data_IF_213073390643
#
_entry.id   IF_213073390643
#
_cell.length_a   1.000
_cell.length_b   1.000
_cell.length_c   1.000
_cell.angle_alpha   90.00
_cell.angle_beta   90.00
_cell.angle_gamma   90.00
#
_symmetry.space_group_name_H-M   'P 1'
#
loop_
_entity.id
_entity.type
_entity.pdbx_description
1 polymer ?
#
# COMPACT_ATOMS: atom_id res chain seq x y z
N UNK A 1 20.55 17.73 7.56
CA UNK A 1 21.67 16.49 7.65
C UNK A 1 21.33 15.45 6.06
N UNK A 2 22.38 15.26 4.85
CA UNK A 2 21.64 14.11 4.39
C UNK A 2 21.75 12.82 4.95
N UNK A 3 20.12 12.81 4.53
CA UNK A 3 19.99 11.10 5.24
C UNK A 3 20.55 10.12 4.39
N UNK A 4 21.25 9.01 4.86
CA UNK A 4 22.54 8.10 4.17
C UNK A 4 22.51 6.52 4.71
N UNK A 5 21.33 6.42 5.43
CA UNK A 5 21.08 5.02 6.37
C UNK A 5 19.84 4.81 6.78
N UNK A 6 19.01 3.87 6.23
CA UNK A 6 17.79 4.08 5.90
C UNK A 6 17.47 2.15 6.54
N UNK A 7 16.32 2.01 7.59
CA UNK A 7 15.83 0.51 7.60
C UNK A 7 14.58 0.60 6.56
N UNK A 8 14.22 -0.24 5.60
CA UNK A 8 13.51 -0.52 4.42
C UNK A 8 12.08 -1.42 5.40
N UNK A 9 11.21 -0.44 5.60
CA UNK A 9 9.95 -1.66 6.48
C UNK A 9 9.94 -2.44 5.67
N UNK A 10 9.27 -3.84 6.48
CA UNK A 10 8.99 -4.93 5.43
C UNK A 10 7.90 -5.13 4.72
N UNK A 11 6.74 -4.30 5.15
CA UNK A 11 5.62 -3.99 4.18
C UNK A 11 6.40 -3.21 2.89
N UNK A 12 6.60 -2.27 3.05
CA UNK A 12 7.40 -1.67 1.74
C UNK A 12 8.43 -2.63 1.29
N UNK A 13 9.38 -3.72 1.46
CA UNK A 13 10.28 -4.56 1.03
C UNK A 13 9.41 -5.42 0.18
N UNK A 14 8.04 -6.09 0.70
CA UNK A 14 7.10 -7.22 0.45
C UNK A 14 6.43 -6.08 -1.27
N UNK A 15 6.14 -5.19 -0.63
CA UNK A 15 5.87 -4.53 -1.89
C UNK A 15 6.60 -4.07 -3.24
N UNK A 16 7.84 -4.12 -3.06
CA UNK A 16 8.84 -3.58 -3.79
C UNK A 16 9.37 -5.05 -4.45
N UNK A 17 9.26 -5.94 -3.69
CA UNK A 17 9.88 -7.17 -4.57
C UNK A 17 8.71 -7.88 -5.19
N UNK A 18 7.57 -8.32 -4.52
CA UNK A 18 5.98 -8.81 -5.01
C UNK A 18 5.21 -7.82 -5.30
N UNK A 19 4.88 -6.92 -4.92
CA UNK A 19 4.09 -5.82 -5.29
C UNK A 19 4.00 -5.28 -6.38
N UNK A 20 2.70 -4.43 -6.75
CA UNK A 20 2.76 -3.26 -7.79
C UNK A 20 3.67 -2.47 -8.08
N UNK A 21 4.54 -1.91 -8.57
CA UNK A 21 5.23 -0.59 -8.93
C UNK A 21 4.69 0.41 -8.17
N UNK A 22 5.48 1.35 -7.22
CA UNK A 22 5.11 2.15 -7.04
C UNK A 22 4.67 3.22 -7.45
N UNK A 23 3.87 4.55 -7.21
CA UNK A 23 3.50 5.48 -8.17
C UNK A 23 4.94 6.38 -8.27
N UNK A 24 4.97 6.67 -9.71
CA UNK A 24 5.79 7.27 -10.43
C UNK A 24 7.36 7.08 -10.45
N UNK A 25 7.08 5.80 -10.74
CA UNK A 25 8.38 4.73 -10.54
C UNK A 25 9.42 4.60 -8.71
N UNK A 26 8.67 5.32 -7.93
CA UNK A 26 9.13 5.07 -6.48
C UNK A 26 10.14 4.21 -6.50
N UNK A 27 9.33 3.12 -6.61
CA UNK A 27 9.91 1.29 -6.24
C UNK A 27 11.67 1.56 -7.08
N UNK A 28 11.99 1.58 -8.34
CA UNK A 28 12.57 1.25 -8.87
C UNK A 28 13.76 2.45 -9.08
N UNK A 29 13.88 3.90 -8.54
CA UNK A 29 14.20 4.78 -7.99
C UNK A 29 15.20 4.67 -6.67
N UNK A 30 13.89 4.18 -5.98
CA UNK A 30 14.91 3.62 -4.28
C UNK A 30 15.74 2.52 -4.63
N UNK A 31 15.61 1.53 -5.35
CA UNK A 31 16.49 0.66 -5.46
C UNK A 31 17.63 1.23 -6.55
N UNK A 32 17.84 2.17 -6.89
CA UNK A 32 19.27 3.02 -7.90
C UNK A 32 19.61 3.64 -7.01
N UNK A 33 19.14 4.16 -5.70
CA UNK A 33 19.68 4.42 -4.88
C UNK A 33 20.59 3.34 -4.08
N UNK A 34 19.65 2.63 -4.09
CA UNK A 34 20.70 1.42 -3.04
C UNK A 34 21.89 0.87 -3.96
N UNK A 35 21.47 0.89 -5.35
CA UNK A 35 22.78 0.31 -6.29
C UNK A 35 23.57 0.99 -6.23
N UNK A 36 23.22 2.69 -6.58
CA UNK A 36 24.53 3.22 -6.59
C UNK A 36 25.03 3.64 -5.67
N UNK A 37 25.06 2.95 -4.34
CA UNK A 37 25.71 3.52 -2.75
C UNK A 37 25.52 4.59 -2.53
N UNK A 38 24.21 5.91 -3.15
CA UNK A 38 23.70 6.91 -2.96
C UNK A 38 23.24 6.96 -1.02
N UNK A 39 22.50 5.58 -1.54
CA UNK A 39 21.38 5.51 0.20
C UNK A 39 22.05 4.27 0.55
N UNK A 40 22.45 4.07 2.17
CA UNK A 40 22.49 2.41 2.54
C UNK A 40 21.31 2.02 3.23
N UNK A 41 20.79 0.92 2.71
CA UNK A 41 19.47 0.26 3.35
C UNK A 41 19.43 -0.58 3.61
N UNK A 42 18.60 -0.93 4.98
CA UNK A 42 19.02 -1.92 5.40
C UNK A 42 17.41 -2.85 5.78
N UNK A 43 17.44 -4.01 6.03
CA UNK A 43 16.59 -4.92 6.60
C UNK A 43 16.70 -6.22 7.51
N UNK A 44 15.76 -6.42 8.79
CA UNK A 44 15.43 -6.89 9.64
C UNK A 44 16.00 -8.55 8.95
N UNK A 45 16.33 -9.48 10.06
CA UNK A 45 16.54 -10.68 9.60
C UNK A 45 14.80 -11.19 9.41
N UNK A 46 13.98 -11.02 10.40
CA UNK A 46 12.56 -11.00 10.45
C UNK A 46 12.25 -10.48 9.16
N UNK A 47 12.40 -9.39 7.89
CA UNK A 47 11.92 -9.21 6.89
C UNK A 47 12.45 -10.29 6.40
N UNK A 48 13.91 -10.95 5.82
CA UNK A 48 14.32 -11.75 5.49
C UNK A 48 13.53 -13.08 4.90
N UNK A 49 13.08 -13.71 6.54
CA UNK A 49 12.29 -14.91 6.66
C UNK A 49 10.71 -14.15 6.07
N UNK A 50 10.19 -13.09 6.45
CA UNK A 50 8.96 -13.05 5.65
C UNK A 50 8.94 -12.61 4.03
N UNK A 51 9.98 -12.26 3.51
CA UNK A 51 10.45 -12.35 1.97
C UNK A 51 10.33 -13.87 1.63
N UNK A 52 11.02 -14.46 2.83
CA UNK A 52 11.57 -15.97 2.07
C UNK A 52 9.94 -16.87 2.00
N UNK A 53 9.36 -16.60 3.28
CA UNK A 53 7.84 -17.12 3.63
C UNK A 53 7.29 -16.98 2.58
N UNK A 54 7.26 -15.72 1.77
CA UNK A 54 6.13 -15.11 0.87
C UNK A 54 6.43 -15.95 -0.62
N UNK A 55 7.75 -15.48 -0.67
CA UNK A 55 8.39 -16.24 -2.06
C UNK A 55 7.96 -17.91 -2.05
N UNK A 56 8.10 -18.34 -1.27
CA UNK A 56 7.26 -19.85 -0.75
C UNK A 56 5.99 -20.19 -1.10
N UNK A 57 4.96 -19.00 -1.09
CA UNK A 57 4.18 -19.20 -1.64
C UNK A 57 3.80 -18.94 -2.74
N UNK A 58 4.54 -17.83 -3.54
CA UNK A 58 4.05 -17.12 -4.88
C UNK A 58 4.80 -17.92 -5.90
N UNK A 59 6.04 -18.40 -5.71
CA UNK A 59 7.12 -19.04 -6.84
C UNK A 59 7.70 -20.05 -6.69
N UNK A 60 8.49 -20.94 -7.88
CA UNK A 60 8.97 -22.07 -8.03
C UNK A 60 10.73 -21.71 -7.04
N UNK A 61 10.91 -22.99 -6.43
CA UNK A 61 11.91 -23.21 -5.48
C UNK A 61 13.34 -22.06 -6.19
N UNK A 62 13.49 -22.14 -7.36
CA UNK A 62 14.57 -21.14 -8.36
C UNK A 62 14.66 -19.45 -7.94
N UNK A 63 13.38 -19.47 -7.70
CA UNK A 63 13.13 -17.70 -8.18
C UNK A 63 13.77 -17.32 -6.23
N UNK A 64 13.05 -18.23 -5.47
CA UNK A 64 13.33 -18.00 -3.88
C UNK A 64 14.74 -17.40 -3.52
N UNK A 65 15.90 -18.07 -4.01
CA UNK A 65 16.96 -17.80 -3.70
C UNK A 65 17.79 -16.89 -4.27
N UNK A 66 17.16 -16.56 -5.70
CA UNK A 66 17.56 -14.94 -6.44
C UNK A 66 17.10 -14.11 -5.79
N UNK A 67 15.79 -13.88 -5.39
CA UNK A 67 15.23 -12.84 -4.62
C UNK A 67 16.07 -12.94 -3.23
N UNK A 68 15.70 -13.49 -2.48
CA UNK A 68 17.07 -13.01 -1.48
C UNK A 68 18.15 -13.19 -1.31
N UNK A 69 19.25 -13.43 -2.83
CA UNK A 69 20.43 -13.51 -3.07
C UNK A 69 20.37 -11.63 -3.45
N UNK A 70 19.31 -11.30 -4.36
CA UNK A 70 19.59 -9.94 -4.60
C UNK A 70 19.42 -9.05 -3.34
N UNK A 71 17.79 -9.10 -2.48
CA UNK A 71 18.16 -8.57 -1.31
C UNK A 71 19.54 -8.37 -0.34
N UNK A 72 19.99 -9.69 0.00
CA UNK A 72 21.35 -9.87 0.38
C UNK A 72 22.16 -8.67 -0.06
N UNK A 73 22.58 -8.69 -1.35
CA UNK A 73 23.55 -7.76 -1.99
C UNK A 73 23.11 -6.22 -2.17
N UNK A 74 22.15 -5.67 -2.13
CA UNK A 74 21.45 -3.92 -2.13
C UNK A 74 21.03 -4.03 -0.68
N UNK A 75 20.84 -4.56 0.35
CA UNK A 75 20.52 -3.91 1.69
C UNK A 75 20.88 -4.96 2.54
N UNK A 76 21.08 -4.51 3.76
CA UNK A 76 22.19 -5.25 4.59
C UNK A 76 21.46 -5.74 5.71
N UNK A 77 21.41 -7.03 5.94
CA UNK A 77 20.94 -7.77 7.45
C UNK A 77 21.18 -7.58 8.41
N UNK A 78 20.19 -7.08 9.56
CA UNK A 78 20.35 -6.86 10.67
C UNK A 78 19.51 -7.40 11.67
N UNK A 79 20.52 -8.66 12.52
CA UNK A 79 20.08 -9.63 13.43
C UNK A 79 19.34 -8.75 14.28
N UNK A 80 18.14 -8.88 15.23
CA UNK A 80 17.36 -8.58 16.13
C UNK A 80 17.92 -9.00 17.34
N UNK A 81 18.50 -8.50 18.10
CA UNK A 81 18.75 -9.13 19.16
C UNK A 81 17.70 -8.52 20.78
N UNK A 82 17.91 -9.47 21.70
CA UNK A 82 17.23 -9.54 23.04
C UNK A 82 17.08 -8.01 23.29
N UNK A 83 17.98 -6.97 23.26
CA UNK A 83 18.06 -5.69 23.26
C UNK A 83 17.08 -5.03 23.08
N UNK A 84 16.92 -5.22 21.40
CA UNK A 84 15.78 -4.33 20.66
C UNK A 84 14.84 -4.77 20.76
N UNK A 85 14.25 -6.26 21.25
CA UNK A 85 12.98 -7.13 21.87
C UNK A 85 12.50 -6.31 23.02
N UNK A 86 13.34 -6.20 23.97
CA UNK A 86 13.12 -5.56 25.34
C UNK A 86 12.74 -3.82 25.08
N UNK A 87 13.69 -3.15 24.10
CA UNK A 87 13.17 -1.84 23.61
C UNK A 87 11.51 -1.88 23.36
N UNK A 88 11.69 -2.75 21.91
CA UNK A 88 10.50 -2.72 21.38
C UNK A 88 9.24 -2.84 22.20
N UNK A 89 9.51 -3.50 22.98
CA UNK A 89 8.02 -3.87 24.41
C UNK A 89 8.20 -2.91 24.88
N UNK A 90 8.44 -1.91 25.48
CA UNK A 90 8.22 -0.34 25.93
C UNK A 90 7.50 0.73 25.45
N UNK A 91 7.74 0.17 23.63
CA UNK A 91 6.89 1.53 22.91
C UNK A 91 5.62 1.58 23.22
N UNK A 92 5.50 2.55 22.80
CA UNK A 92 4.04 2.68 22.25
C UNK A 92 2.99 1.87 20.87
N UNK A 93 4.00 1.54 20.31
CA UNK A 93 3.69 1.37 18.79
C UNK A 93 3.48 -0.10 18.81
N UNK A 94 2.99 -0.51 17.78
CA UNK A 94 2.99 -1.98 17.68
C UNK A 94 4.19 -2.67 17.61
N UNK A 95 3.58 -4.12 18.25
CA UNK A 95 5.30 -4.56 17.94
C UNK A 95 5.89 -4.94 17.16
N UNK A 96 5.60 -5.23 15.64
CA UNK A 96 6.23 -5.46 14.89
C UNK A 96 6.95 -4.08 14.14
N UNK A 97 6.02 -2.74 14.50
CA UNK A 97 6.60 -1.53 14.36
C UNK A 97 7.61 -0.80 15.09
N UNK A 98 7.72 -1.02 16.83
CA UNK A 98 8.11 -0.73 17.23
C UNK A 98 9.66 -1.78 17.70
N UNK A 99 9.22 -3.17 16.65
CA UNK A 99 10.82 -3.35 16.81
C UNK A 99 12.05 -3.04 15.54
N UNK A 100 10.72 -2.72 14.61
CA UNK A 100 11.74 -2.01 13.56
C UNK A 100 11.95 -0.69 14.01
N UNK A 101 11.48 0.10 14.42
CA UNK A 101 12.03 1.76 15.03
C UNK A 101 13.33 1.17 16.49
N UNK A 102 13.67 0.02 17.12
CA UNK A 102 14.61 -0.22 18.06
C UNK A 102 15.90 -0.54 17.64
N UNK A 103 15.80 -0.94 16.15
CA UNK A 103 16.93 -1.39 15.15
C UNK A 103 17.28 -0.33 14.66
N UNK A 104 16.32 0.46 14.25
CA UNK A 104 17.05 2.12 14.06
C UNK A 104 17.83 2.82 14.77
N UNK A 105 16.63 2.86 16.41
CA UNK A 105 17.86 3.74 17.30
C UNK A 105 18.60 2.76 17.63
N UNK A 106 19.04 1.61 18.00
CA UNK A 106 20.28 0.56 18.17
C UNK A 106 21.63 0.69 17.19
N UNK A 107 21.07 0.76 15.96
CA UNK A 107 21.86 1.14 14.66
C UNK A 107 22.21 2.62 14.14
N UNK A 108 21.70 3.67 15.22
CA UNK A 108 21.83 5.03 14.98
C UNK A 108 21.53 5.24 13.44
N UNK A 109 20.40 4.63 12.91
CA UNK A 109 20.37 4.90 11.14
C UNK A 109 19.30 6.12 10.99
N UNK A 110 19.52 6.89 10.37
CA UNK A 110 18.59 8.05 9.80
C UNK A 110 17.02 8.20 9.74
N UNK A 111 16.48 7.05 9.69
CA UNK A 111 15.22 6.63 9.99
C UNK A 111 14.78 5.50 9.34
N UNK A 112 13.36 5.36 9.26
CA UNK A 112 12.42 4.03 8.74
C UNK A 112 11.77 4.62 7.56
N UNK A 113 12.27 3.92 6.14
CA UNK A 113 11.35 3.91 4.93
C UNK A 113 9.71 3.31 4.67
N UNK A 114 9.22 3.52 4.67
CA UNK A 114 7.54 2.98 4.67
C UNK A 114 7.02 3.71 3.94
N UNK A 115 5.87 2.71 3.35
CA UNK A 115 4.60 3.36 2.97
C UNK A 115 3.14 3.71 3.75
N UNK A 116 3.24 3.30 5.01
CA UNK A 116 2.55 3.24 5.92
C UNK A 116 3.17 3.99 7.32
N UNK A 117 3.22 5.36 7.45
CA UNK A 117 4.09 6.34 7.70
C UNK A 117 2.90 6.65 9.59
N UNK A 118 2.29 6.21 9.04
CA UNK A 118 0.82 6.03 10.28
C UNK A 118 1.06 4.56 11.43
N UNK A 119 1.61 3.95 10.98
CA UNK A 119 2.30 3.21 12.00
C UNK A 119 3.01 3.14 12.81
N UNK A 120 4.05 4.04 12.52
CA UNK A 120 5.29 4.57 13.81
C UNK A 120 4.23 5.81 14.32
N UNK A 121 3.44 6.25 14.56
CA UNK A 121 2.85 7.32 15.31
C UNK A 121 2.36 6.91 16.63
N UNK A 122 2.58 7.56 17.56
CA UNK A 122 2.25 7.39 18.70
C UNK A 122 1.04 7.94 19.43
N UNK A 123 0.24 7.64 20.30
CA UNK A 123 -0.47 8.09 20.87
C UNK A 123 -0.09 9.43 21.03
N UNK A 124 0.71 10.41 21.45
CA UNK A 124 0.96 11.70 22.07
C UNK A 124 1.68 12.25 20.79
N UNK A 125 1.19 11.67 19.59
CA UNK A 125 1.89 12.34 18.51
C UNK A 125 3.92 12.55 17.92
N UNK A 126 4.33 12.18 18.83
CA UNK A 126 5.54 11.94 18.99
C UNK A 126 6.18 11.19 18.39
N UNK A 127 6.97 10.72 16.78
CA UNK A 127 7.51 9.72 16.92
C UNK A 127 8.39 9.13 17.37
N UNK A 128 8.62 7.56 17.86
CA UNK A 128 9.87 7.17 18.31
C UNK A 128 11.64 6.80 17.26
N UNK A 129 10.82 7.43 16.08
CA UNK A 129 11.90 7.58 14.76
C UNK A 129 11.48 8.10 13.76
N UNK A 130 12.28 8.55 13.00
CA UNK A 130 12.43 9.33 11.97
C UNK A 130 11.64 8.46 10.72
N UNK A 131 10.10 9.13 10.45
CA UNK A 131 9.71 8.08 9.11
C UNK A 131 9.63 8.51 7.63
N UNK A 132 10.41 8.19 6.86
CA UNK A 132 10.07 8.74 5.14
C UNK A 132 9.28 8.28 3.91
N UNK A 133 8.28 8.60 3.52
CA UNK A 133 7.89 8.25 2.49
C UNK A 133 9.08 7.99 1.38
N UNK A 134 8.51 6.95 0.22
CA UNK A 134 9.91 6.69 -0.59
C UNK A 134 9.76 8.65 -1.29
N UNK A 135 8.64 8.82 -1.50
CA UNK A 135 8.43 9.72 -2.17
C UNK A 135 9.17 11.06 -1.18
N UNK A 136 9.52 10.96 -0.46
CA UNK A 136 9.98 12.17 0.80
C UNK A 136 11.65 11.92 0.46
N UNK A 137 11.76 10.38 0.41
CA UNK A 137 13.37 10.13 0.77
C UNK A 137 13.96 10.34 -0.75
N UNK A 138 13.00 9.93 -2.05
CA UNK A 138 13.21 10.12 -3.35
C UNK A 138 13.74 12.21 -3.44
N UNK A 139 13.11 12.62 -2.86
CA UNK A 139 12.91 14.39 -2.82
C UNK A 139 14.11 14.92 -2.41
N UNK A 140 14.48 14.28 -1.64
CA UNK A 140 16.07 14.55 -0.88
C UNK A 140 16.86 14.48 -1.75
N UNK A 141 17.09 13.49 -2.90
CA UNK A 141 17.94 13.19 -3.56
C UNK A 141 17.57 13.68 -5.01
N UNK A 142 16.77 14.66 -5.33
CA UNK A 142 16.48 14.81 -6.42
C UNK A 142 17.30 16.12 -6.66
N UNK A 143 17.85 16.28 -8.17
CA UNK A 143 19.11 17.23 -8.31
C UNK A 143 18.05 17.98 -9.24
N UNK A 144 17.00 18.89 -8.53
CA UNK A 144 16.35 19.81 -9.65
C UNK A 144 15.32 20.54 -9.19
N UNK A 145 14.51 21.72 -8.98
CA UNK A 145 14.04 22.59 -8.48
C UNK A 145 12.17 21.86 -9.18
N UNK A 146 11.43 22.85 -8.27
CA UNK A 146 10.03 22.11 -8.31
C UNK A 146 9.16 22.44 -10.19
N UNK A 147 10.20 22.72 -10.57
CA UNK A 147 9.42 22.97 -12.56
C UNK A 147 9.66 21.75 -13.35
N UNK A 148 10.67 21.30 -12.95
CA UNK A 148 10.55 19.91 -13.87
C UNK A 148 10.16 18.68 -12.93
N UNK A 149 9.94 19.07 -11.98
CA UNK A 149 8.95 18.03 -11.00
C UNK A 149 7.54 18.31 -11.39
N UNK A 150 7.17 18.89 -12.47
CA UNK A 150 5.87 18.87 -12.62
C UNK A 150 5.46 18.60 -13.69
N UNK A 151 6.51 18.78 -14.96
CA UNK A 151 7.03 18.47 -16.50
C UNK A 151 6.91 16.98 -16.58
N UNK A 152 7.29 16.63 -15.54
CA UNK A 152 8.16 14.79 -15.70
C UNK A 152 6.40 13.88 -15.06
N UNK A 153 5.98 14.98 -13.66
CA UNK A 153 4.68 14.54 -13.66
C UNK A 153 3.53 14.14 -14.64
N UNK A 154 3.45 15.23 -15.32
CA UNK A 154 2.14 15.37 -16.14
C UNK A 154 2.50 14.17 -17.82
N UNK A 155 3.91 14.49 -17.56
CA UNK A 155 4.44 13.31 -18.48
C UNK A 155 3.91 11.97 -18.43
N UNK A 156 4.30 11.40 -17.09
CA UNK A 156 4.49 9.95 -16.51
C UNK A 156 2.77 9.68 -16.55
N UNK A 157 1.70 10.51 -16.34
CA UNK A 157 0.74 10.30 -15.92
C UNK A 157 -0.30 10.00 -17.03
N UNK A 158 0.31 10.12 -18.35
CA UNK A 158 0.10 9.97 -20.14
C UNK A 158 0.59 8.89 -20.10
N UNK A 159 1.60 8.13 -20.06
CA UNK A 159 2.18 6.70 -20.09
C UNK A 159 2.12 5.69 -19.06
N UNK A 160 0.91 5.41 -18.67
CA UNK A 160 1.51 4.75 -17.63
C UNK A 160 0.54 3.56 -18.05
N UNK A 161 1.26 1.99 -18.28
CA UNK A 161 0.51 1.08 -18.77
C UNK A 161 -0.53 0.29 -17.45
N UNK A 162 -0.05 0.68 -16.38
CA UNK A 162 0.07 0.09 -14.90
C UNK A 162 -1.89 0.23 -14.99
N UNK A 163 -3.12 1.03 -15.51
CA UNK A 163 -3.76 1.19 -15.79
C UNK A 163 -4.80 -0.42 -16.42
N UNK A 164 -4.13 -1.31 -17.07
CA UNK A 164 -3.84 -2.52 -17.56
C UNK A 164 -4.18 -3.86 -16.42
N UNK A 165 -3.10 -3.30 -15.16
CA UNK A 165 -3.07 -4.55 -14.21
C UNK A 165 -4.20 -4.74 -13.38
N UNK A 166 -5.55 -4.33 -13.55
CA UNK A 166 -6.74 -4.18 -13.34
C UNK A 166 -7.87 -5.10 -14.26
N UNK A 167 -7.55 -5.86 -15.18
CA UNK A 167 -7.92 -6.69 -15.90
C UNK A 167 -8.36 -7.93 -15.44
N UNK A 168 -8.08 -8.76 -14.32
CA UNK A 168 -8.44 -9.66 -13.67
C UNK A 168 -9.81 -9.21 -12.53
N UNK A 169 -10.36 -7.76 -12.45
CA UNK A 169 -11.26 -7.89 -11.62
C UNK A 169 -12.89 -7.27 -12.19
N UNK A 170 -12.20 -6.73 -13.93
CA UNK A 170 -12.92 -5.86 -14.52
C UNK A 170 -12.74 -4.31 -14.12
N UNK A 171 -13.79 -3.85 -15.39
CA UNK A 171 -13.39 -1.92 -15.62
C UNK A 171 -14.72 -1.38 -15.37
N UNK A 172 -14.79 -0.92 -14.35
CA UNK A 172 -15.60 0.45 -13.80
C UNK A 172 -15.78 1.11 -15.06
N UNK A 173 -17.29 0.89 -15.29
CA UNK A 173 -18.01 1.78 -16.08
C UNK A 173 -18.01 2.80 -15.70
N UNK A 174 -19.37 2.93 -14.24
CA UNK A 174 -19.87 3.88 -14.07
C UNK A 174 -20.30 3.96 -12.16
N UNK A 175 -20.64 5.00 -11.72
CA UNK A 175 -21.10 4.81 -10.46
C UNK A 175 -21.87 6.27 -10.55
N UNK A 176 -23.00 6.00 -9.86
CA UNK A 176 -24.22 6.97 -9.81
C UNK A 176 -24.55 6.66 -8.08
N UNK A 177 -24.39 7.60 -7.44
CA UNK A 177 -24.93 8.34 -6.40
C UNK A 177 -25.93 9.45 -6.43
N UNK A 178 -27.21 8.81 -6.13
CA UNK A 178 -28.20 9.92 -5.54
C UNK A 178 -28.30 9.93 -3.68
N UNK A 179 -27.55 11.01 -3.91
CA UNK A 179 -27.85 11.46 -2.11
C UNK A 179 -28.93 12.25 -2.10
N UNK A 180 -29.79 12.29 -0.67
CA UNK A 180 -31.41 12.73 -0.59
C UNK A 180 -31.79 13.11 0.90
N UNK A 181 -32.40 13.42 1.66
CA UNK A 181 -32.73 13.73 2.68
C UNK A 181 -33.35 12.16 3.16
N UNK A 182 -33.64 10.58 2.67
CA UNK A 182 -33.79 9.80 2.51
C UNK A 182 -32.26 8.96 2.61
N UNK A 183 -32.37 7.31 2.78
CA UNK A 183 -31.56 6.55 2.68
C UNK A 183 -30.92 6.81 1.15
N UNK A 184 -29.49 7.18 1.01
CA UNK A 184 -28.97 7.02 -0.39
C UNK A 184 -28.89 5.79 -0.86
N UNK A 185 -28.61 6.05 -2.18
CA UNK A 185 -28.43 4.88 -3.20
C UNK A 185 -27.29 5.27 -4.28
N UNK A 186 -26.81 4.02 -4.86
CA UNK A 186 -25.83 3.92 -5.58
C UNK A 186 -26.01 3.07 -6.82
N UNK A 187 -25.94 3.52 -7.92
CA UNK A 187 -25.54 2.06 -9.13
C UNK A 187 -24.28 2.33 -9.16
N UNK A 188 -24.21 1.21 -9.19
CA UNK A 188 -22.42 0.46 -9.85
C UNK A 188 -22.85 -0.54 -11.32
N UNK A 189 -22.07 -0.16 -12.35
CA UNK A 189 -21.30 -0.53 -13.13
C UNK A 189 -20.15 -1.27 -13.92
N UNK A 190 -20.24 -2.29 -13.80
CA UNK A 190 -18.79 -2.82 -14.08
C UNK A 190 -19.05 -3.91 -15.05
N UNK A 191 -17.85 -3.65 -16.10
CA UNK A 191 -17.70 -5.05 -16.72
C UNK A 191 -16.65 -6.26 -16.56
N UNK A 192 -16.96 -7.17 -16.08
CA UNK A 192 -15.74 -8.27 -16.23
C UNK A 192 -15.22 -8.61 -16.85
N UNK A 193 -14.24 -9.23 -16.75
CA UNK A 193 -12.80 -9.41 -17.15
C UNK A 193 -13.29 -10.55 -18.71
N UNK A 194 -14.50 -11.05 -18.73
CA UNK A 194 -15.06 -11.84 -19.90
C UNK A 194 -15.71 -10.93 -20.72
N UNK A 195 -15.78 -9.57 -20.54
CA UNK A 195 -16.51 -8.63 -21.02
C UNK A 195 -17.95 -8.65 -21.14
N UNK A 196 -18.69 -9.31 -19.69
CA UNK A 196 -20.02 -9.17 -19.15
C UNK A 196 -20.15 -8.01 -18.50
N UNK A 197 -21.62 -7.29 -18.77
CA UNK A 197 -21.54 -6.02 -17.75
C UNK A 197 -22.78 -6.50 -16.85
N UNK A 198 -22.14 -5.89 -15.49
CA UNK A 198 -23.28 -6.31 -14.30
C UNK A 198 -23.08 -4.97 -13.96
N UNK A 199 -24.99 -5.01 -13.69
CA UNK A 199 -25.13 -3.51 -13.18
C UNK A 199 -26.04 -4.03 -11.85
N UNK A 200 -25.58 -2.87 -10.91
CA UNK A 200 -26.27 -2.86 -9.48
C UNK A 200 -26.96 -2.10 -8.93
N UNK A 201 -27.50 -2.50 -7.70
CA UNK A 201 -27.91 -1.03 -7.10
C UNK A 201 -28.34 -1.64 -5.77
N UNK A 202 -27.89 -0.39 -5.17
CA UNK A 202 -27.95 -0.64 -2.95
C UNK A 202 -28.09 0.92 -2.82
N UNK A 203 -28.83 0.56 -1.20
CA UNK A 203 -28.91 1.45 -0.33
C UNK A 203 -28.19 1.61 0.61
N UNK A 204 -27.65 2.54 1.12
CA UNK A 204 -27.02 2.74 2.15
C UNK A 204 -27.24 3.14 3.48
N UNK A 205 -26.28 3.24 4.32
CA UNK A 205 -26.25 4.41 5.33
C UNK A 205 -25.95 5.80 5.03
N UNK A 206 -25.21 5.79 4.33
CA UNK A 206 -24.17 7.11 3.89
C UNK A 206 -23.76 6.39 2.01
N UNK A 207 -23.35 7.81 1.55
CA UNK A 207 -23.03 7.68 -0.20
C UNK A 207 -21.81 6.38 -0.14
N UNK A 208 -21.01 6.51 0.47
CA UNK A 208 -19.77 5.08 0.33
C UNK A 208 -20.44 4.14 0.69
N UNK A 209 -21.42 4.08 1.68
CA UNK A 209 -22.20 2.76 2.19
C UNK A 209 -22.74 2.35 0.77
N UNK A 210 -23.13 3.14 0.35
CA UNK A 210 -24.38 2.72 -0.92
C UNK A 210 -23.42 2.19 -1.86
N UNK A 211 -22.48 2.69 -2.52
CA UNK A 211 -21.74 2.84 -3.19
C UNK A 211 -21.05 1.25 -3.47
N UNK A 212 -20.47 1.45 -2.02
CA UNK A 212 -19.83 0.03 -1.74
C UNK A 212 -20.72 -1.63 -1.99
N UNK A 213 -21.84 -1.09 -1.23
CA UNK A 213 -22.41 -2.05 -1.53
C UNK A 213 -23.19 -2.95 -2.60
N UNK A 214 -23.57 -1.34 -3.76
CA UNK A 214 -23.41 -1.76 -5.00
C UNK A 214 -22.50 -2.77 -5.66
N UNK A 215 -21.49 -1.92 -5.43
CA UNK A 215 -20.32 -2.61 -6.01
C UNK A 215 -20.14 -4.10 -5.46
N UNK A 216 -19.75 -4.71 -4.24
CA UNK A 216 -19.85 -5.67 -3.99
C UNK A 216 -21.08 -6.90 -4.57
N UNK A 217 -22.20 -6.04 -4.26
CA UNK A 217 -23.42 -6.35 -5.21
C UNK A 217 -22.41 -7.28 -6.89
N UNK A 218 -22.71 -6.45 -7.54
CA UNK A 218 -22.01 -6.24 -9.50
C UNK A 218 -20.35 -7.08 -9.41
N UNK A 219 -19.65 -6.96 -8.21
CA UNK A 219 -18.52 -7.99 -8.22
C UNK A 219 -19.20 -9.33 -7.90
N UNK A 220 -19.72 -9.89 -6.91
CA UNK A 220 -20.25 -11.20 -6.41
C UNK A 220 -20.80 -11.95 -7.81
N UNK A 221 -21.13 -11.55 -8.95
CA UNK A 221 -21.30 -12.10 -9.98
C UNK A 221 -20.45 -12.85 -10.50
N UNK A 222 -18.94 -13.07 -10.55
CA UNK A 222 -18.47 -13.37 -11.10
C UNK A 222 -17.12 -13.59 -10.14
N UNK A 223 -16.87 -13.30 -9.04
CA UNK A 223 -15.70 -13.09 -8.11
C UNK A 223 -16.64 -13.86 -6.44
N UNK A 224 -16.05 -14.08 -5.64
CA UNK A 224 -17.04 -15.32 -4.73
C UNK A 224 -16.63 -14.18 -3.29
N UNK A 225 -17.55 -13.31 -3.09
CA UNK A 225 -16.69 -12.03 -2.13
C UNK A 225 -17.36 -12.15 -1.30
N UNK A 226 -18.94 -13.19 -0.72
CA UNK A 226 -19.79 -13.51 0.06
C UNK A 226 -18.68 -13.48 1.89
N UNK A 227 -17.67 -13.88 1.87
CA UNK A 227 -17.16 -14.36 3.34
C UNK A 227 -15.61 -13.35 3.61
N UNK A 228 -16.08 -12.04 2.82
CA UNK A 228 -15.18 -11.04 2.83
C UNK A 228 -15.80 -9.85 3.25
N UNK A 229 -14.92 -9.44 4.61
CA UNK A 229 -15.54 -8.49 5.49
C UNK A 229 -14.56 -7.08 5.52
N UNK A 230 -15.45 -5.85 5.35
CA UNK A 230 -14.62 -4.56 5.50
C UNK A 230 -14.05 -4.43 7.08
N UNK A 231 -13.15 -4.51 7.63
CA UNK A 231 -13.15 -4.47 9.04
C UNK A 231 -12.70 -3.08 9.82
N UNK A 232 -11.92 -2.06 8.64
CA UNK A 232 -11.17 -1.46 8.53
C UNK A 232 -11.84 0.03 7.38
N UNK A 233 -12.26 1.06 7.67
CA UNK A 233 -12.27 1.74 6.73
C UNK A 233 -11.57 3.42 7.48
N UNK A 234 -10.77 4.07 6.62
CA UNK A 234 -10.23 5.55 7.03
C UNK A 234 -10.57 6.39 5.70
N UNK A 235 -10.49 7.80 5.77
CA UNK A 235 -10.27 8.83 4.53
C UNK A 235 -10.48 9.77 5.35
N UNK A 236 -9.55 10.53 4.29
CA UNK A 236 -9.03 11.91 4.71
C UNK A 236 -8.42 12.77 3.43
N UNK A 237 -9.33 13.89 4.15
CA UNK A 237 -9.58 14.68 2.94
C UNK A 237 -9.05 16.05 4.13
N UNK A 238 -8.21 17.10 3.11
CA UNK A 238 -7.44 18.27 4.26
C UNK A 238 -8.27 19.50 3.93
N UNK A 239 -9.10 19.65 2.70
CA UNK A 239 -10.02 20.93 2.35
C UNK A 239 -10.94 19.89 1.74
N UNK A 240 -12.01 20.62 1.13
CA UNK A 240 -13.31 20.17 0.11
C UNK A 240 -12.85 19.98 -1.20
N UNK A 241 -11.45 20.59 -1.81
CA UNK A 241 -11.04 20.59 -2.95
C UNK A 241 -9.93 20.16 -2.24
N UNK A 242 -9.53 19.44 -2.12
CA UNK A 242 -8.57 18.32 -1.68
C UNK A 242 -8.39 17.03 -2.10
N UNK A 243 -7.47 17.16 -3.03
CA UNK A 243 -7.64 14.82 -2.99
C UNK A 243 -7.65 14.39 -1.89
N UNK A 244 -8.32 13.35 -1.84
CA UNK A 244 -9.06 12.01 -0.70
C UNK A 244 -8.23 11.44 -0.71
N UNK A 245 -7.39 10.60 0.80
CA UNK A 245 -7.06 9.30 0.96
C UNK A 245 -7.97 8.22 1.22
N UNK A 246 -8.07 7.43 0.83
CA UNK A 246 -9.28 6.18 1.25
C UNK A 246 -7.78 5.20 1.70
N UNK A 247 -8.03 4.56 2.88
CA UNK A 247 -7.94 3.18 3.24
C UNK A 247 -8.78 2.11 3.78
N UNK A 248 -8.43 1.08 2.95
CA UNK A 248 -9.67 0.32 3.46
C UNK A 248 -8.71 -1.24 4.14
N UNK A 249 -9.56 -2.18 4.98
CA UNK A 249 -8.47 -3.57 5.29
C UNK A 249 -9.78 -4.39 4.99
N UNK A 250 -9.82 -5.33 4.45
CA UNK A 250 -10.60 -6.34 4.32
C UNK A 250 -10.28 -7.53 5.18
N UNK A 251 -10.86 -8.35 5.18
CA UNK A 251 -10.46 -9.88 6.39
C UNK A 251 -11.17 -10.56 5.23
N UNK A 252 -10.83 -11.89 5.36
CA UNK A 252 -11.48 -13.25 4.97
C UNK A 252 -10.29 -14.34 5.78
N UNK A 253 -11.13 -15.51 6.16
CA UNK A 253 -10.29 -16.56 6.97
C UNK A 253 -9.25 -15.92 8.19
N UNK A 254 -9.21 -15.07 8.73
CA UNK A 254 -8.20 -14.66 9.12
C UNK A 254 -6.90 -13.61 8.81
N UNK A 255 -7.05 -13.79 7.37
CA UNK A 255 -5.76 -13.22 6.63
C UNK A 255 -7.17 -11.54 6.60
N UNK A 256 -5.41 -10.56 6.37
CA UNK A 256 -5.62 -8.72 6.25
C UNK A 256 -5.29 -8.27 5.13
N UNK A 257 -6.20 -8.11 3.91
CA UNK A 257 -5.73 -7.47 2.88
C UNK A 257 -5.83 -5.76 2.79
N UNK A 258 -5.01 -4.82 2.86
CA UNK A 258 -5.37 -3.69 2.40
C UNK A 258 -4.97 -3.16 1.52
N UNK A 259 -6.10 -1.88 1.29
CA UNK A 259 -5.99 -1.60 -0.27
C UNK A 259 -6.17 0.04 -0.10
N UNK A 260 -5.99 0.85 -1.24
CA UNK A 260 -5.78 2.48 -1.01
C UNK A 260 -6.60 2.80 -2.45
N UNK A 261 -7.11 4.17 -1.70
CA UNK A 261 -7.83 5.09 -3.00
C UNK A 261 -7.40 6.38 -2.59
N UNK A 262 -6.83 7.00 -3.92
CA UNK A 262 -6.61 8.35 -4.56
C UNK A 262 -7.23 9.35 -5.02
N UNK A 263 -7.93 9.89 -4.76
CA UNK A 263 -9.53 10.57 -5.89
C UNK A 263 -9.73 11.85 -5.28
N UNK A 264 -10.33 12.84 -6.32
CA UNK A 264 -11.04 14.50 -5.51
C UNK A 264 -12.16 14.16 -4.80
N UNK A 265 -12.92 12.58 -4.96
CA UNK A 265 -14.57 12.61 -5.16
C UNK A 265 -13.88 11.39 -3.70
N UNK A 266 -14.64 11.79 -2.48
CA UNK A 266 -14.58 10.65 -1.39
C UNK A 266 -15.46 9.16 -1.51
N UNK A 267 -16.18 9.36 -2.43
CA UNK A 267 -17.00 8.15 -2.53
C UNK A 267 -15.46 7.19 -3.59
N UNK A 268 -15.51 8.12 -5.17
CA UNK A 268 -14.67 7.09 -5.57
C UNK A 268 -13.41 6.89 -5.29
N UNK A 269 -12.50 7.61 -4.27
CA UNK A 269 -11.85 6.78 -3.38
C UNK A 269 -12.34 6.12 -2.48
N UNK A 270 -13.12 5.66 -1.95
CA UNK A 270 -13.42 4.81 -1.46
C UNK A 270 -13.54 3.39 -2.07
N UNK A 271 -14.18 3.61 -3.49
CA UNK A 271 -14.28 2.93 -4.24
C UNK A 271 -13.11 1.81 -4.72
N UNK A 272 -11.83 3.01 -5.35
CA UNK A 272 -11.05 2.55 -5.73
C UNK A 272 -9.80 2.12 -4.31
N UNK A 273 -10.18 2.33 -2.98
CA UNK A 273 -9.46 1.57 -1.82
C UNK A 273 -9.95 0.36 -1.92
N UNK A 274 -11.22 0.13 -2.28
CA UNK A 274 -12.18 -0.98 -1.53
C UNK A 274 -11.64 -2.44 -3.04
N UNK A 275 -11.61 -1.71 -4.28
CA UNK A 275 -11.37 -2.54 -5.69
C UNK A 275 -9.43 -2.67 -5.34
N UNK A 276 -8.67 -2.11 -4.91
CA UNK A 276 -7.65 -2.48 -4.68
C UNK A 276 -7.21 -3.66 -3.63
N UNK A 277 -8.03 -3.34 -2.80
CA UNK A 277 -7.86 -4.39 -1.18
C UNK A 277 -8.25 -5.47 -1.84
N UNK A 278 -9.46 -6.11 -2.74
CA UNK A 278 -10.30 -6.88 -3.06
C UNK A 278 -9.11 -7.58 -4.25
N UNK A 279 -8.30 -6.32 -4.99
CA UNK A 279 -7.23 -6.14 -5.60
C UNK A 279 -6.30 -7.51 -4.87
N UNK A 280 -5.77 -6.87 -4.12
CA UNK A 280 -4.44 -7.92 -2.98
C UNK A 280 -5.33 -9.03 -2.61
N UNK A 281 -6.78 -9.10 -2.31
CA UNK A 281 -7.25 -10.45 -1.63
C UNK A 281 -6.99 -11.85 -2.84
N UNK A 282 -7.43 -11.67 -4.01
CA UNK A 282 -7.74 -12.48 -4.98
C UNK A 282 -6.08 -13.12 -5.55
N UNK A 283 -5.35 -11.79 -5.50
CA UNK A 283 -4.11 -11.88 -6.13
C UNK A 283 -3.32 -13.61 -4.85
N UNK A 284 -3.60 -13.45 -3.76
CA UNK A 284 -3.14 -13.49 -2.28
C UNK A 284 -4.11 -15.07 -2.45
N UNK A 285 -5.66 -14.74 -2.67
CA UNK A 285 -6.59 -16.47 -2.39
C UNK A 285 -6.30 -16.99 -3.41
N UNK A 286 -5.96 -16.64 -4.90
CA UNK A 286 -6.25 -17.43 -6.09
C UNK A 286 -7.44 -17.87 -6.32
N UNK A 287 -8.17 -17.05 -6.48
CA UNK A 287 -9.68 -16.94 -6.98
C UNK A 287 -9.31 -16.60 -8.43
#
# INVERSE_FOLDING_TARGET
>A
MAIRRVLVDEGLLLELLFGRPLPLCQGDRLWELFLQGQLQGYVTDFALQLVGRYAMRVHNSTTIAATLTQVGTLLRCCPVDQTMLHAAQRSQLGLPFALQAAVVAQLGLDGIVTHRPLDYVTDTGEGEVLVYTPGHLLGEYAVGGLDARRSSLETLYQDDPALDQRSWLGRLESVEVCCGQDRPTATVRLQSPLGYIHQETASGVGPVDAALRALNLAVSHYIPVADVQMVYYRCLATTADSPVSAMVLLERQMALFPGRGFHLDVVMASIEAYLDALGYLIVCDRL
#
